data_IF_945156817195
#
_entry.id   IF_945156817195
#
_cell.length_a   1.000
_cell.length_b   1.000
_cell.length_c   1.000
_cell.angle_alpha   90.00
_cell.angle_beta   90.00
_cell.angle_gamma   90.00
#
_symmetry.space_group_name_H-M   'P 1'
#
loop_
_entity.id
_entity.type
_entity.pdbx_description
1 polymer ?
#
# COMPACT_ATOMS: atom_id res chain seq x y z
N UNK A 1 -75.23 -36.75 -22.89
CA UNK A 1 -74.61 -35.30 -23.37
C UNK A 1 -73.89 -34.47 -22.62
N UNK A 2 -73.01 -34.84 -21.58
CA UNK A 2 -72.55 -33.67 -21.03
C UNK A 2 -71.16 -34.75 -20.12
N UNK A 3 -70.15 -33.99 -20.60
CA UNK A 3 -68.95 -35.03 -20.26
C UNK A 3 -67.59 -34.60 -21.00
N UNK A 4 -67.44 -33.49 -21.28
CA UNK A 4 -66.13 -32.64 -21.71
C UNK A 4 -65.72 -31.40 -21.75
N UNK A 5 -66.08 -31.10 -20.51
CA UNK A 5 -65.86 -29.29 -20.52
C UNK A 5 -64.91 -28.67 -19.26
N UNK A 6 -64.24 -29.90 -18.52
CA UNK A 6 -63.59 -30.15 -17.63
C UNK A 6 -62.14 -30.48 -17.34
N UNK A 7 -61.75 -30.30 -18.72
CA UNK A 7 -60.13 -30.84 -18.80
C UNK A 7 -58.60 -29.72 -19.39
N UNK A 8 -59.46 -28.58 -19.56
CA UNK A 8 -58.74 -27.42 -20.32
C UNK A 8 -57.98 -26.49 -19.68
N UNK A 9 -58.67 -26.76 -18.34
CA UNK A 9 -58.29 -25.20 -17.81
C UNK A 9 -57.19 -25.48 -16.41
N UNK A 10 -56.29 -26.87 -16.31
CA UNK A 10 -56.02 -27.00 -15.53
C UNK A 10 -53.80 -27.19 -16.06
N UNK A 11 -53.71 -26.70 -17.75
CA UNK A 11 -52.53 -26.89 -18.16
C UNK A 11 -51.87 -25.35 -18.07
N UNK A 12 -52.96 -24.55 -17.74
CA UNK A 12 -52.28 -22.66 -17.90
C UNK A 12 -51.58 -22.32 -17.06
N UNK A 13 -51.74 -22.79 -15.51
CA UNK A 13 -51.34 -22.42 -14.34
C UNK A 13 -50.20 -22.72 -14.36
N UNK A 14 -49.18 -23.29 -14.86
CA UNK A 14 -47.71 -24.15 -14.88
C UNK A 14 -46.90 -23.56 -15.43
N UNK A 15 -47.16 -22.69 -16.30
CA UNK A 15 -45.81 -22.25 -16.96
C UNK A 15 -45.59 -20.48 -16.12
N UNK A 16 -46.12 -20.04 -15.56
CA UNK A 16 -45.52 -19.05 -15.05
C UNK A 16 -44.96 -18.82 -13.75
N UNK A 17 -44.36 -19.73 -13.25
CA UNK A 17 -42.92 -20.23 -12.05
C UNK A 17 -41.90 -19.97 -12.75
N UNK A 18 -41.34 -19.50 -14.03
CA UNK A 18 -39.94 -19.49 -14.17
C UNK A 18 -39.31 -17.98 -14.54
N UNK A 19 -38.68 -17.63 -13.60
CA UNK A 19 -37.92 -16.97 -13.72
C UNK A 19 -38.06 -15.51 -13.57
N UNK A 20 -38.17 -14.95 -12.33
CA UNK A 20 -38.06 -13.42 -12.29
C UNK A 20 -36.78 -13.04 -13.05
N UNK A 21 -35.93 -12.40 -13.20
CA UNK A 21 -34.63 -12.31 -13.77
C UNK A 21 -34.05 -11.78 -12.19
N UNK A 22 -32.83 -13.03 -11.81
CA UNK A 22 -32.65 -12.25 -10.20
C UNK A 22 -31.63 -11.11 -11.24
N UNK A 23 -32.32 -9.79 -10.35
CA UNK A 23 -31.82 -8.60 -10.31
C UNK A 23 -30.30 -8.54 -10.02
N UNK A 24 -29.14 -8.72 -10.56
CA UNK A 24 -28.20 -8.67 -10.45
C UNK A 24 -27.89 -7.34 -9.09
N UNK A 25 -27.51 -8.07 -7.54
CA UNK A 25 -27.63 -6.91 -6.87
C UNK A 25 -26.40 -5.58 -6.98
N UNK A 26 -26.68 -4.45 -7.08
CA UNK A 26 -25.79 -2.89 -7.64
C UNK A 26 -24.49 -3.39 -6.62
N UNK A 27 -23.59 -3.00 -7.13
CA UNK A 27 -22.17 -3.47 -6.52
C UNK A 27 -22.43 -2.04 -5.29
N UNK A 28 -21.82 -2.71 -4.15
CA UNK A 28 -21.45 -1.96 -3.23
C UNK A 28 -20.41 -0.57 -3.35
N UNK A 29 -20.77 0.36 -3.17
CA UNK A 29 -20.14 1.24 -3.66
C UNK A 29 -18.73 1.56 -2.51
N UNK A 30 -17.04 1.70 -2.44
CA UNK A 30 -16.65 1.76 -1.60
C UNK A 30 -15.58 2.85 -1.87
N UNK A 31 -15.21 3.76 -1.03
CA UNK A 31 -14.15 4.79 -1.10
C UNK A 31 -12.89 4.08 -0.55
N UNK A 32 -11.45 3.71 -1.47
CA UNK A 32 -10.79 3.24 -0.99
C UNK A 32 -9.20 4.29 -1.12
N UNK A 33 -8.56 4.78 0.37
CA UNK A 33 -7.54 5.35 0.23
C UNK A 33 -6.05 4.89 -0.33
N UNK A 34 -5.15 5.79 -1.25
CA UNK A 34 -4.00 5.13 -1.02
C UNK A 34 -2.88 6.48 -0.62
N UNK A 35 -2.30 6.13 0.29
CA UNK A 35 -1.14 7.02 0.58
C UNK A 35 -0.05 7.07 0.31
N UNK A 36 0.87 6.95 -1.18
CA UNK A 36 1.49 6.95 -1.82
C UNK A 36 0.89 6.94 -3.10
N UNK A 37 1.86 7.21 -4.34
CA UNK A 37 2.36 7.35 -5.68
C UNK A 37 3.23 6.51 -5.93
N UNK A 38 3.50 5.43 -5.93
CA UNK A 38 4.47 4.26 -6.22
C UNK A 38 4.03 3.54 -6.84
N UNK A 39 5.09 2.25 -7.53
CA UNK A 39 4.75 1.30 -7.85
C UNK A 39 4.08 -0.09 -7.16
N UNK A 40 4.48 0.11 -5.45
CA UNK A 40 3.37 -0.63 -4.26
C UNK A 40 1.98 -0.32 -4.74
N UNK A 41 1.43 0.67 -4.98
CA UNK A 41 -0.23 0.74 -5.05
C UNK A 41 -0.39 0.30 -6.43
N UNK A 42 0.35 -0.05 -8.14
CA UNK A 42 0.23 -1.24 -8.63
C UNK A 42 -1.35 -2.19 -8.65
N UNK A 43 -1.31 -3.02 -7.40
CA UNK A 43 -2.35 -4.31 -7.03
C UNK A 43 -3.51 -3.18 -7.13
N UNK A 44 -3.88 -2.18 -6.34
CA UNK A 44 -5.22 -1.60 -6.34
C UNK A 44 -5.18 -0.94 -7.78
N UNK A 45 -4.33 -0.17 -8.74
CA UNK A 45 -5.05 -0.11 -10.02
C UNK A 45 -5.57 -1.06 -10.87
N UNK A 46 -4.43 -2.18 -10.88
CA UNK A 46 -4.94 -3.80 -11.61
C UNK A 46 -5.84 -4.37 -11.62
N UNK A 47 -6.25 -3.73 -9.68
CA UNK A 47 -7.62 -4.65 -8.98
C UNK A 47 -8.63 -4.10 -9.61
N UNK A 48 -8.83 -2.60 -9.75
CA UNK A 48 -10.13 -1.48 -10.74
C UNK A 48 -9.85 -1.74 -12.02
N UNK A 49 -8.84 -2.09 -12.89
CA UNK A 49 -8.57 -1.76 -14.37
C UNK A 49 -8.94 -3.40 -14.68
N UNK A 50 -8.63 -4.34 -13.93
CA UNK A 50 -8.88 -5.83 -14.54
C UNK A 50 -9.68 -6.13 -13.93
N UNK A 51 -11.16 -5.08 -13.87
CA UNK A 51 -12.86 -5.27 -12.81
C UNK A 51 -12.57 -6.30 -11.83
N UNK A 52 -11.38 -6.32 -11.29
CA UNK A 52 -11.37 -7.95 -10.05
C UNK A 52 -12.14 -7.47 -8.76
N UNK A 53 -12.62 -5.89 -8.61
CA UNK A 53 -13.44 -5.30 -7.34
C UNK A 53 -14.73 -6.18 -8.07
N UNK A 54 -15.26 -5.66 -9.53
CA UNK A 54 -16.61 -5.67 -9.75
C UNK A 54 -16.84 -7.62 -9.94
N UNK A 55 -15.72 -8.32 -9.74
CA UNK A 55 -15.79 -9.21 -9.68
C UNK A 55 -16.78 -9.99 -8.45
N UNK A 56 -16.04 -9.47 -7.61
CA UNK A 56 -16.52 -9.06 -5.97
C UNK A 56 -18.21 -8.38 -5.46
N UNK A 57 -18.24 -7.95 -6.38
CA UNK A 57 -19.93 -6.80 -6.51
C UNK A 57 -19.65 -5.73 -5.39
N UNK A 58 -18.25 -5.40 -6.00
CA UNK A 58 -17.83 -3.72 -5.47
C UNK A 58 -17.39 -3.09 -6.43
N UNK A 59 -17.47 -1.86 -6.00
CA UNK A 59 -17.67 -0.57 -7.25
C UNK A 59 -16.66 0.77 -6.55
N UNK A 60 -15.38 0.33 -6.65
CA UNK A 60 -14.24 0.87 -5.63
C UNK A 60 -13.69 2.01 -6.71
N UNK A 61 -14.19 3.16 -5.90
CA UNK A 61 -13.44 4.41 -5.69
C UNK A 61 -11.98 4.73 -4.90
N UNK A 62 -10.88 4.74 -6.45
CA UNK A 62 -9.47 5.20 -5.58
C UNK A 62 -9.00 6.64 -5.49
N UNK A 63 -8.56 6.92 -4.30
CA UNK A 63 -8.52 8.63 -4.41
C UNK A 63 -6.90 8.73 -3.73
N UNK A 64 -6.38 9.31 -3.93
CA UNK A 64 -4.88 9.75 -3.25
C UNK A 64 -5.24 10.89 -2.15
N UNK A 65 -4.52 10.10 -0.45
CA UNK A 65 -4.42 11.01 0.23
C UNK A 65 -3.38 10.39 1.00
N UNK A 66 -2.47 10.98 1.14
CA UNK A 66 -1.09 11.12 1.64
C UNK A 66 -0.99 10.53 3.59
N UNK A 67 -0.42 9.80 3.41
CA UNK A 67 -0.43 8.36 4.36
C UNK A 67 -0.90 8.64 5.58
N UNK A 68 -0.47 10.20 5.98
CA UNK A 68 -0.77 10.20 7.56
C UNK A 68 -1.75 11.23 7.57
N UNK A 69 -2.78 11.71 6.54
CA UNK A 69 -4.27 12.37 6.53
C UNK A 69 -5.43 11.11 6.25
N UNK A 70 -4.87 10.24 5.39
CA UNK A 70 -5.27 8.65 5.06
C UNK A 70 -5.95 8.06 6.61
N UNK A 71 -5.27 7.97 7.36
CA UNK A 71 -5.05 7.02 8.54
C UNK A 71 -6.37 8.27 9.68
N UNK A 72 -5.97 9.43 8.81
CA UNK A 72 -6.96 10.58 10.38
C UNK A 72 -8.14 10.72 9.38
N UNK A 73 -8.40 10.22 8.20
CA UNK A 73 -9.51 10.45 7.77
C UNK A 73 -10.54 9.04 8.07
N UNK A 74 -9.41 7.99 8.00
CA UNK A 74 -9.99 6.40 8.09
C UNK A 74 -10.53 6.56 9.74
N UNK A 75 -9.99 7.41 10.62
CA UNK A 75 -10.24 7.34 12.29
C UNK A 75 -11.84 8.60 12.33
N UNK A 76 -11.74 9.28 11.47
CA UNK A 76 -12.88 10.01 11.40
C UNK A 76 -14.38 9.94 10.45
N UNK A 77 -13.71 8.45 10.53
CA UNK A 77 -14.78 7.77 9.35
C UNK A 77 -15.19 8.13 8.18
N UNK A 78 -14.93 8.99 7.26
CA UNK A 78 -14.66 9.48 5.92
C UNK A 78 -14.50 8.72 5.09
N UNK A 79 -12.90 7.79 5.38
CA UNK A 79 -12.39 6.59 4.14
C UNK A 79 -12.60 5.52 4.90
N UNK A 80 -13.19 4.37 4.67
CA UNK A 80 -13.34 2.99 5.40
C UNK A 80 -12.59 2.27 5.87
N UNK A 81 -11.31 2.20 4.18
CA UNK A 81 -10.36 1.67 4.13
C UNK A 81 -9.38 2.39 3.51
N UNK A 82 -7.70 2.07 3.88
CA UNK A 82 -6.99 2.71 3.20
C UNK A 82 -5.29 2.08 2.95
N UNK A 83 -4.78 2.09 1.67
CA UNK A 83 -3.56 1.52 1.77
C UNK A 83 -2.41 2.37 2.33
N UNK A 84 -1.90 2.03 3.55
CA UNK A 84 -1.09 2.79 4.58
C UNK A 84 -0.15 1.86 5.13
N UNK A 85 1.03 2.69 5.54
CA UNK A 85 1.86 1.83 6.22
C UNK A 85 1.62 1.48 7.89
N UNK A 86 2.54 0.01 8.44
CA UNK A 86 1.94 -0.18 10.09
C UNK A 86 2.55 1.54 10.95
N UNK A 87 3.52 2.12 10.71
CA UNK A 87 3.86 3.28 11.03
C UNK A 87 2.42 3.91 11.62
N UNK A 88 1.38 4.51 10.32
CA UNK A 88 0.61 4.67 10.86
C UNK A 88 -0.97 4.55 11.61
N UNK A 89 -0.87 3.50 11.12
CA UNK A 89 -1.60 2.32 12.32
C UNK A 89 -1.21 2.23 13.73
N UNK A 90 0.05 2.33 14.01
CA UNK A 90 1.17 2.36 15.53
C UNK A 90 0.36 3.51 15.98
N UNK A 91 0.47 4.59 15.25
CA UNK A 91 0.66 6.11 15.59
C UNK A 91 -1.17 6.11 15.69
N UNK A 92 -2.14 5.72 15.03
CA UNK A 92 -3.23 5.44 15.25
C UNK A 92 -3.88 4.86 17.14
N UNK A 93 -3.10 3.45 16.77
CA UNK A 93 -3.56 2.77 18.08
C UNK A 93 -3.33 3.38 19.56
N UNK A 94 -1.87 4.00 19.43
CA UNK A 94 -1.15 4.54 20.63
C UNK A 94 -1.58 5.77 20.92
N UNK A 95 -3.02 6.32 19.91
CA UNK A 95 -3.68 7.46 20.24
C UNK A 95 -5.15 7.19 20.95
N UNK A 96 -5.57 5.36 20.42
CA UNK A 96 -6.61 4.84 21.13
C UNK A 96 -7.73 4.67 19.84
N UNK A 97 -7.20 4.81 18.74
CA UNK A 97 -7.80 4.00 17.14
C UNK A 97 -7.66 2.75 17.53
N UNK A 98 -8.43 2.20 16.73
CA UNK A 98 -9.10 0.85 16.28
C UNK A 98 -8.24 0.13 14.96
N UNK A 99 -7.08 0.87 14.05
CA UNK A 99 -6.82 0.42 12.95
C UNK A 99 -6.15 -0.48 12.94
N UNK A 100 -5.78 -1.76 12.31
CA UNK A 100 -5.35 -2.80 11.77
C UNK A 100 -5.08 -2.99 10.79
N UNK A 101 -3.63 -3.63 10.43
CA UNK A 101 -3.37 -3.78 9.07
C UNK A 101 -3.81 -5.57 8.53
N UNK A 102 -4.93 -5.19 7.76
CA UNK A 102 -5.57 -6.85 6.94
C UNK A 102 -4.73 -7.42 6.00
N UNK A 103 -4.26 -6.72 5.07
CA UNK A 103 -3.00 -7.09 4.21
C UNK A 103 -1.64 -6.54 3.68
N UNK A 104 -0.48 -7.11 3.55
CA UNK A 104 0.64 -6.60 3.61
C UNK A 104 1.64 -6.24 2.04
N UNK A 105 1.30 -5.49 1.01
CA UNK A 105 1.55 -5.51 -0.07
C UNK A 105 2.82 -4.43 -0.13
N UNK A 106 4.15 -4.03 1.06
CA UNK A 106 5.07 -3.82 0.89
C UNK A 106 5.45 -4.26 2.79
N UNK A 107 6.45 -5.27 2.30
CA UNK A 107 7.34 -6.20 3.62
C UNK A 107 8.40 -5.50 3.48
N UNK A 108 9.17 -4.91 2.57
CA UNK A 108 10.60 -4.07 2.89
C UNK A 108 10.61 -2.69 3.15
N UNK A 109 11.65 -2.41 3.85
CA UNK A 109 11.92 -0.57 3.97
C UNK A 109 13.25 -0.49 2.30
N UNK A 110 12.70 -0.54 1.25
CA UNK A 110 12.66 -0.39 0.35
C UNK A 110 12.50 1.39 -0.08
N UNK A 111 14.02 2.11 -0.20
CA UNK A 111 14.10 3.15 -0.34
C UNK A 111 15.89 3.93 -0.86
N UNK A 112 16.22 4.36 -1.96
CA UNK A 112 17.17 5.18 -2.18
C UNK A 112 17.25 6.26 -1.01
N UNK A 113 18.50 6.40 -0.25
CA UNK A 113 18.37 7.78 0.52
C UNK A 113 19.37 8.39 -0.72
N UNK A 114 18.87 9.60 -1.42
CA UNK A 114 19.22 9.84 -2.47
C UNK A 114 20.16 11.09 -2.24
N UNK A 115 20.87 11.61 -2.39
CA UNK A 115 21.67 13.26 -2.11
C UNK A 115 22.49 14.17 -3.65
N UNK A 116 22.19 15.02 -3.67
CA UNK A 116 22.96 15.73 -4.52
C UNK A 116 23.89 15.97 -5.13
N UNK A 117 24.29 16.76 -6.24
CA UNK A 117 25.77 15.90 -7.06
C UNK A 117 26.64 16.76 -5.97
N UNK A 118 26.46 17.57 -5.31
CA UNK A 118 27.20 18.13 -4.78
C UNK A 118 27.68 17.47 -3.38
N UNK A 119 27.11 16.58 -2.64
CA UNK A 119 27.15 15.41 -1.94
C UNK A 119 28.03 14.36 -1.94
N UNK A 120 29.28 14.26 -2.01
CA UNK A 120 29.65 12.88 -2.23
C UNK A 120 30.19 12.05 -1.44
N UNK A 121 30.13 12.14 -0.02
CA UNK A 121 30.39 11.61 0.86
C UNK A 121 28.92 11.60 1.77
N UNK A 122 28.53 11.13 3.00
CA UNK A 122 27.80 10.19 4.11
C UNK A 122 28.07 12.02 4.79
N UNK A 123 29.00 11.99 5.30
CA UNK A 123 29.69 13.30 6.51
C UNK A 123 29.39 14.08 5.76
N UNK A 124 29.12 14.86 4.74
CA UNK A 124 29.05 15.93 4.44
C UNK A 124 27.53 16.77 4.31
N UNK A 125 26.47 15.47 5.03
CA UNK A 125 25.53 15.86 5.37
C UNK A 125 25.50 16.69 6.62
N UNK A 126 26.41 16.68 7.67
CA UNK A 126 26.65 17.07 8.49
C UNK A 126 26.08 19.43 8.80
N UNK A 127 25.04 19.52 9.60
CA UNK A 127 24.93 21.00 9.85
C UNK A 127 23.63 20.98 7.83
N UNK A 128 23.19 19.94 7.37
CA UNK A 128 22.82 20.54 5.96
C UNK A 128 21.37 19.61 6.38
N UNK A 129 20.24 20.31 5.38
CA UNK A 129 19.11 19.92 5.43
C UNK A 129 18.88 18.71 4.77
N UNK A 130 18.27 17.60 5.37
CA UNK A 130 17.59 16.40 4.58
C UNK A 130 15.95 16.25 4.76
N UNK A 131 15.09 16.16 3.50
CA UNK A 131 13.82 15.59 3.00
C UNK A 131 13.38 14.46 4.04
N UNK A 132 12.42 14.56 4.89
CA UNK A 132 11.56 13.35 5.30
C UNK A 132 10.35 13.31 4.81
N UNK A 133 9.38 12.20 4.58
CA UNK A 133 8.15 12.38 4.17
C UNK A 133 7.08 12.70 5.52
N UNK A 134 5.87 12.62 5.41
CA UNK A 134 5.35 12.59 6.62
C UNK A 134 5.85 12.13 7.94
N UNK A 135 5.98 13.18 9.10
CA UNK A 135 6.39 12.87 10.38
C UNK A 135 5.58 11.05 10.53
N UNK A 136 6.77 10.30 11.17
CA UNK A 136 6.58 8.91 11.55
C UNK A 136 6.47 8.35 10.13
N UNK A 137 6.09 8.36 9.13
CA UNK A 137 6.03 7.97 8.07
C UNK A 137 7.04 7.02 7.52
N UNK A 138 6.77 6.08 6.57
CA UNK A 138 7.99 5.01 5.95
C UNK A 138 9.15 5.84 5.30
N UNK A 139 8.76 6.61 4.92
CA UNK A 139 9.73 7.30 4.12
C UNK A 139 10.95 7.99 5.00
N UNK A 140 9.96 8.42 6.11
CA UNK A 140 11.03 9.54 7.15
C UNK A 140 11.80 8.11 8.18
N UNK A 141 10.79 7.13 8.23
CA UNK A 141 11.84 5.73 9.01
C UNK A 141 13.08 5.65 8.15
N UNK A 142 12.56 5.16 6.75
CA UNK A 142 13.85 4.66 5.68
C UNK A 142 14.89 6.36 6.05
N UNK A 143 14.82 7.51 5.97
CA UNK A 143 15.63 8.57 5.82
C UNK A 143 16.37 8.22 7.86
N UNK A 144 15.71 7.97 8.41
CA UNK A 144 16.53 7.49 9.71
C UNK A 144 17.52 6.43 10.00
N UNK A 145 16.47 5.13 9.25
CA UNK A 145 17.53 4.07 8.53
C UNK A 145 18.60 4.59 8.00
N UNK A 146 18.76 5.15 6.93
CA UNK A 146 19.88 5.31 6.22
C UNK A 146 20.95 5.98 6.98
N UNK A 147 20.17 7.41 7.77
CA UNK A 147 21.79 7.83 8.84
C UNK A 147 22.14 7.18 9.56
N UNK A 148 21.37 6.05 10.30
CA UNK A 148 22.29 5.59 11.43
C UNK A 148 23.29 4.51 10.69
N UNK A 149 22.62 3.86 9.57
CA UNK A 149 23.98 2.96 8.46
C UNK A 149 25.28 3.75 8.16
N UNK A 150 24.52 4.84 7.73
CA UNK A 150 25.89 6.05 7.36
C UNK A 150 26.74 6.68 8.48
N UNK A 151 26.38 6.19 10.09
CA UNK A 151 26.95 6.13 11.02
C UNK A 151 26.65 8.15 11.34
N UNK A 152 25.55 8.59 10.77
CA UNK A 152 24.77 9.88 11.26
C UNK A 152 23.94 9.99 12.04
N UNK A 153 23.85 10.92 13.10
CA UNK A 153 22.97 10.96 14.07
C UNK A 153 22.70 12.54 13.91
N UNK A 154 21.32 12.82 13.56
CA UNK A 154 20.56 14.29 13.38
C UNK A 154 21.25 15.56 14.04
N UNK A 155 20.56 15.04 15.51
CA UNK A 155 20.82 15.96 16.78
C UNK A 155 22.32 16.81 16.99
N UNK A 156 23.08 15.33 16.83
CA UNK A 156 24.46 15.26 17.21
C UNK A 156 25.65 15.96 16.06
N UNK A 157 25.02 15.78 14.69
CA UNK A 157 25.76 16.14 13.75
C UNK A 157 25.07 17.34 12.68
N UNK A 158 23.78 18.36 13.48
CA UNK A 158 23.20 19.53 13.20
C UNK A 158 22.28 19.00 11.56
N UNK A 159 21.98 17.90 11.70
CA UNK A 159 21.11 17.53 10.32
C UNK A 159 20.09 18.23 10.76
N UNK A 160 19.04 19.13 9.63
CA UNK A 160 17.87 19.62 10.27
C UNK A 160 17.05 18.74 8.70
N UNK A 161 15.94 17.52 9.60
CA UNK A 161 15.27 16.83 8.90
C UNK A 161 13.73 17.90 8.49
N UNK A 162 13.58 17.47 7.35
CA UNK A 162 12.61 18.55 6.98
C UNK A 162 11.41 17.84 6.69
N UNK A 163 10.08 17.55 6.79
CA UNK A 163 8.64 17.19 6.48
C UNK A 163 8.52 18.37 4.85
N UNK A 164 8.70 17.32 4.06
CA UNK A 164 8.46 17.55 2.96
C UNK A 164 7.26 17.15 2.16
N UNK A 165 6.73 15.90 3.00
CA UNK A 165 5.36 15.18 2.63
C UNK A 165 5.76 14.52 1.34
N UNK A 166 4.84 14.03 0.12
CA UNK A 166 4.90 13.03 -0.86
C UNK A 166 6.40 13.00 -1.44
N UNK A 167 6.39 12.21 -2.11
CA UNK A 167 8.03 11.61 -2.66
C UNK A 167 7.95 12.93 -4.09
N UNK A 168 6.36 13.20 -5.11
CA UNK A 168 7.32 14.40 -6.47
C UNK A 168 7.69 15.35 -5.44
N UNK A 169 7.25 15.81 -4.63
CA UNK A 169 7.62 17.59 -3.63
C UNK A 169 9.15 17.35 -2.74
N UNK A 170 9.22 15.70 -2.43
CA UNK A 170 10.96 15.65 -2.06
C UNK A 170 12.04 15.59 -3.79
N UNK A 171 11.24 15.15 -4.73
CA UNK A 171 12.25 14.87 -5.52
C UNK A 171 12.07 16.35 -6.42
N UNK A 172 10.87 17.43 -6.03
CA UNK A 172 11.47 19.09 -6.43
C UNK A 172 11.89 19.35 -5.53
N UNK A 173 12.29 19.34 -4.18
CA UNK A 173 12.85 20.36 -3.20
C UNK A 173 14.26 19.37 -3.60
N UNK A 174 14.58 18.30 -3.72
CA UNK A 174 15.88 17.98 -4.01
C UNK A 174 16.91 18.49 -5.42
N UNK A 175 16.08 18.75 -6.36
CA UNK A 175 15.82 19.68 -7.80
C UNK A 175 16.00 21.04 -7.35
N UNK A 176 15.38 21.65 -6.24
CA UNK A 176 15.36 22.55 -6.05
C UNK A 176 16.71 23.37 -5.18
N UNK A 177 17.37 22.11 -4.73
CA UNK A 177 18.05 22.47 -3.77
C UNK A 177 18.00 22.93 -2.07
N UNK A 178 16.35 22.85 -2.23
CA UNK A 178 16.19 23.24 -0.47
C UNK A 178 16.45 22.42 0.09
N UNK A 179 17.01 20.84 -0.18
CA UNK A 179 17.48 20.20 0.78
C UNK A 179 18.33 19.51 0.24
N UNK A 180 19.25 18.79 0.56
CA UNK A 180 20.93 18.22 0.22
C UNK A 180 20.28 16.46 0.48
N UNK A 181 19.47 15.97 0.93
CA UNK A 181 19.32 14.54 1.08
C UNK A 181 17.75 14.02 1.13
N UNK A 182 17.52 13.12 0.30
CA UNK A 182 16.03 12.52 1.11
C UNK A 182 15.91 11.20 0.27
N UNK A 183 15.19 10.18 1.21
CA UNK A 183 14.24 9.06 1.00
C UNK A 183 13.31 8.91 -0.43
N UNK A 184 13.55 8.28 -1.50
CA UNK A 184 13.12 8.06 -2.36
C UNK A 184 12.78 6.43 -2.42
N UNK A 185 11.35 6.34 -3.32
CA UNK A 185 10.90 5.14 -3.67
C UNK A 185 11.85 5.00 -4.92
N UNK A 186 12.63 3.52 -5.14
CA UNK A 186 13.92 3.37 -6.35
C UNK A 186 13.31 3.91 -7.67
N UNK A 187 11.94 3.83 -8.29
CA UNK A 187 11.52 4.67 -9.50
C UNK A 187 11.85 5.88 -9.16
N UNK A 188 11.29 6.60 -8.32
CA UNK A 188 11.54 8.13 -8.29
C UNK A 188 12.93 8.26 -8.09
N UNK A 189 14.35 7.16 -7.10
CA UNK A 189 15.19 7.51 -7.01
C UNK A 189 16.10 7.14 -8.80
N UNK A 190 15.51 6.63 -9.26
CA UNK A 190 16.35 6.36 -10.88
C UNK A 190 16.35 7.48 -11.58
N UNK A 191 15.26 8.11 -11.57
CA UNK A 191 15.12 9.65 -12.44
C UNK A 191 16.13 10.52 -11.91
N UNK A 192 16.17 10.64 -10.41
CA UNK A 192 17.50 11.44 -10.15
C UNK A 192 18.85 10.84 -10.56
N UNK A 193 19.09 9.83 -10.49
CA UNK A 193 20.55 9.14 -10.72
C UNK A 193 21.09 9.40 -11.92
N UNK A 194 19.36 9.52 -13.13
CA UNK A 194 19.85 9.88 -14.78
C UNK A 194 20.33 11.47 -14.38
N UNK A 195 19.91 12.10 -13.97
CA UNK A 195 19.95 13.66 -13.72
C UNK A 195 21.42 13.92 -12.75
N UNK A 196 22.47 12.41 -12.13
CA UNK A 196 23.55 13.14 -12.14
C UNK A 196 23.88 13.02 -10.31
N UNK A 197 22.13 12.40 -9.54
CA UNK A 197 22.40 12.60 -8.30
C UNK A 197 23.04 11.40 -7.23
N UNK A 198 23.30 11.53 -6.31
CA UNK A 198 23.71 10.31 -5.63
C UNK A 198 22.67 9.06 -5.17
N UNK A 199 23.07 7.71 -5.04
CA UNK A 199 22.26 7.02 -3.88
C UNK A 199 23.30 6.69 -3.12
N UNK A 200 23.61 7.35 -1.60
CA UNK A 200 24.20 7.26 -0.65
C UNK A 200 23.92 6.19 -0.20
N UNK A 201 23.03 5.58 0.41
CA UNK A 201 21.69 3.78 0.70
C UNK A 201 21.58 3.44 -0.14
N UNK A 202 20.96 2.27 -0.41
CA UNK A 202 20.12 1.44 -0.88
C UNK A 202 19.21 0.74 0.34
N UNK A 203 18.39 1.07 1.03
CA UNK A 203 17.91 0.29 2.17
C UNK A 203 17.30 -0.91 1.71
N UNK A 204 17.02 -1.33 0.28
CA UNK A 204 16.16 -2.34 -0.08
C UNK A 204 17.46 -3.64 -0.02
N UNK A 205 18.95 -3.04 -0.10
CA UNK A 205 19.81 -3.81 -0.38
C UNK A 205 19.94 -4.34 1.49
N UNK A 206 19.72 -3.59 2.27
CA UNK A 206 19.87 -4.04 3.19
C UNK A 206 18.97 -4.91 4.56
N UNK A 207 18.07 -5.44 3.15
CA UNK A 207 16.66 -6.00 4.26
C UNK A 207 16.27 -6.20 4.71
N UNK A 208 15.94 -4.85 5.68
CA UNK A 208 15.16 -4.22 7.09
C UNK A 208 13.66 -4.64 6.42
N UNK A 209 13.49 -5.60 7.71
CA UNK A 209 12.20 -6.29 7.75
C UNK A 209 10.61 -5.11 7.97
N UNK A 210 10.02 -4.43 7.19
CA UNK A 210 9.49 -3.46 7.55
C UNK A 210 7.74 -3.48 7.01
N UNK A 211 6.72 -3.36 7.56
CA UNK A 211 5.41 -3.16 6.99
C UNK A 211 5.41 -2.30 6.19
N UNK A 212 5.88 -1.83 4.85
CA UNK A 212 5.73 -0.49 4.56
C UNK A 212 4.49 0.28 3.76
N UNK A 213 3.84 -0.93 3.65
CA UNK A 213 2.33 -0.89 2.93
C UNK A 213 1.51 -1.81 2.79
N UNK A 214 0.06 -1.54 3.17
CA UNK A 214 -0.85 -2.78 3.75
C UNK A 214 -2.31 -2.19 3.07
N UNK A 215 -3.16 -3.20 2.73
CA UNK A 215 -4.72 -2.75 3.71
C UNK A 215 -4.88 -2.34 4.51
N UNK A 216 -5.57 -1.33 5.06
CA UNK A 216 -5.75 -0.95 6.67
C UNK A 216 -7.31 -0.51 6.68
N UNK A 217 -8.08 -1.21 7.39
CA UNK A 217 -9.44 -0.91 8.06
C UNK A 217 -9.47 -0.54 9.55
N UNK A 218 -10.76 0.06 10.31
CA UNK A 218 -11.11 -0.17 11.60
C UNK A 218 -11.41 -1.45 11.74
N UNK A 219 -10.77 -2.36 13.11
CA UNK A 219 -11.48 -3.17 13.87
C UNK A 219 -12.75 -3.41 13.78
N UNK A 220 -13.60 -2.08 14.27
CA UNK A 220 -15.07 -1.87 14.18
C UNK A 220 -15.80 -1.71 12.96
N UNK A 221 -15.37 -1.37 11.59
CA UNK A 221 -15.08 -1.75 9.84
C UNK A 221 -15.57 -3.03 9.94
N UNK A 222 -14.14 -3.75 10.26
CA UNK A 222 -14.04 -5.09 9.72
C UNK A 222 -15.14 -5.86 10.33
N UNK A 223 -15.53 -5.77 11.50
CA UNK A 223 -16.83 -6.21 12.17
C UNK A 223 -18.00 -5.85 11.24
N UNK A 224 -18.48 -4.70 11.13
CA UNK A 224 -19.56 -4.08 10.72
C UNK A 224 -19.73 -4.67 9.45
N UNK A 225 -18.45 -4.87 8.40
CA UNK A 225 -18.86 -5.50 7.15
C UNK A 225 -17.71 -6.29 6.38
N UNK A 226 -18.04 -7.32 7.28
CA UNK A 226 -16.84 -8.51 6.99
C UNK A 226 -16.55 -9.19 5.67
N UNK A 227 -17.83 -9.12 4.96
CA UNK A 227 -17.61 -9.34 2.99
C UNK A 227 -17.03 -8.21 2.68
N UNK A 228 -17.59 -7.27 2.45
CA UNK A 228 -17.47 -5.85 2.28
C UNK A 228 -15.67 -6.14 1.92
N UNK A 229 -14.89 -6.41 3.28
CA UNK A 229 -13.86 -6.66 3.35
C UNK A 229 -13.02 -7.56 3.16
N UNK A 230 -13.38 -8.96 2.92
CA UNK A 230 -13.04 -10.00 2.25
C UNK A 230 -13.37 -9.22 1.02
N UNK A 231 -14.11 -9.17 0.17
CA UNK A 231 -14.07 -9.23 -1.58
C UNK A 231 -13.45 -7.93 -1.67
N UNK A 232 -12.88 -6.75 -0.91
CA UNK A 232 -11.80 -5.84 -1.13
C UNK A 232 -10.68 -6.45 -0.83
N UNK A 233 -10.15 -7.69 -0.19
CA UNK A 233 -8.67 -7.99 -0.07
C UNK A 233 -8.77 -9.42 -1.00
N UNK A 234 -10.03 -9.82 -1.49
CA UNK A 234 -9.85 -10.92 -2.46
C UNK A 234 -9.55 -10.46 -3.89
N UNK A 235 -9.81 -8.97 -4.46
CA UNK A 235 -9.54 -8.36 -5.11
C UNK A 235 -8.48 -7.81 -5.69
N UNK A 236 -7.92 -7.41 -4.39
CA UNK A 236 -6.52 -7.02 -4.30
C UNK A 236 -5.58 -8.33 -4.43
N UNK A 237 -5.46 -8.91 -3.70
CA UNK A 237 -5.03 -10.49 -3.91
C UNK A 237 -4.83 -11.09 -5.46
N UNK A 238 -5.80 -10.88 -6.07
CA UNK A 238 -6.12 -11.48 -7.90
C UNK A 238 -5.31 -10.04 -8.27
N UNK A 239 -5.47 -9.05 -8.20
CA UNK A 239 -4.65 -8.19 -8.76
C UNK A 239 -3.06 -7.88 -8.56
N UNK A 240 -2.58 -8.67 -7.22
CA UNK A 240 -1.21 -9.47 -6.95
C UNK A 240 -0.74 -10.23 -8.25
N UNK A 241 -1.88 -11.43 -7.93
CA UNK A 241 -1.25 -12.39 -8.45
C UNK A 241 -1.39 -11.91 -10.64
N UNK A 242 -2.36 -11.54 -11.18
CA UNK A 242 -2.24 -11.09 -12.13
C UNK A 242 -1.10 -10.03 -12.36
N UNK A 243 -0.41 -9.46 -11.60
CA UNK A 243 1.21 -8.97 -11.49
C UNK A 243 1.82 -9.57 -12.05
N UNK A 244 1.98 -10.98 -11.03
CA UNK A 244 3.25 -11.86 -10.88
C UNK A 244 2.95 -12.56 -12.01
N UNK A 245 2.30 -12.60 -13.05
CA UNK A 245 1.92 -13.68 -14.28
C UNK A 245 2.70 -12.95 -15.14
N UNK A 246 3.84 -14.03 -15.49
CA UNK A 246 4.65 -13.07 -17.17
C UNK A 246 3.88 -12.52 -18.34
N UNK A 247 2.65 -13.31 -18.47
CA UNK A 247 1.93 -13.27 -19.35
C UNK A 247 1.40 -11.81 -19.62
N UNK A 248 1.14 -11.02 -18.28
CA UNK A 248 0.67 -9.82 -18.51
C UNK A 248 1.66 -8.60 -17.96
N UNK A 249 2.74 -8.77 -18.68
CA UNK A 249 4.13 -7.94 -18.18
C UNK A 249 3.64 -6.17 -19.05
N UNK A 250 3.04 -6.53 -20.06
CA UNK A 250 2.85 -5.46 -21.34
C UNK A 250 1.35 -4.71 -20.26
N UNK A 251 0.32 -5.39 -20.15
CA UNK A 251 -0.69 -4.24 -19.25
C UNK A 251 -0.14 -4.09 -18.03
N UNK A 252 0.55 -4.97 -17.16
CA UNK A 252 0.98 -3.80 -16.03
C UNK A 252 1.85 -2.97 -16.32
N UNK A 253 2.83 -3.01 -17.09
CA UNK A 253 3.64 -1.98 -17.77
C UNK A 253 2.81 -0.59 -18.11
N UNK A 254 1.79 -1.10 -19.41
CA UNK A 254 1.18 0.27 -19.24
C UNK A 254 0.12 0.98 -18.55
N UNK A 255 -0.30 0.10 -17.30
CA UNK A 255 -0.62 1.04 -15.97
C UNK A 255 0.29 1.50 -15.36
N UNK A 256 1.23 1.15 -15.03
CA UNK A 256 2.81 1.93 -14.29
C UNK A 256 3.08 3.01 -15.12
N UNK A 257 2.92 3.17 -16.21
CA UNK A 257 3.05 4.44 -17.32
C UNK A 257 2.27 5.60 -16.87
N UNK A 258 0.83 4.74 -17.16
CA UNK A 258 -0.62 5.81 -16.37
C UNK A 258 -0.26 6.32 -15.34
N UNK A 259 -0.24 5.21 -14.53
CA UNK A 259 -0.35 6.01 -12.81
C UNK A 259 0.66 6.63 -12.72
N UNK A 260 2.23 6.30 -13.21
CA UNK A 260 3.50 7.09 -12.46
C UNK A 260 4.02 7.91 -13.13
N UNK A 261 2.84 8.25 -14.61
CA UNK A 261 3.40 9.31 -15.71
C UNK A 261 5.16 9.13 -15.90
N UNK A 262 5.66 7.42 -16.08
CA UNK A 262 6.50 7.05 -16.58
C UNK A 262 6.72 7.22 -17.92
N UNK A 263 7.31 8.16 -18.88
CA UNK A 263 7.23 8.12 -20.69
C UNK A 263 8.23 6.99 -20.80
N UNK A 264 9.77 6.65 -19.92
CA UNK A 264 10.92 6.46 -20.69
C UNK A 264 10.76 4.72 -20.01
N UNK A 265 10.90 3.57 -21.57
CA UNK A 265 10.72 2.23 -21.37
C UNK A 265 11.65 1.60 -20.06
N UNK A 266 13.48 2.32 -20.07
CA UNK A 266 13.88 1.61 -19.56
C UNK A 266 13.30 2.14 -17.91
N UNK A 267 13.19 3.25 -17.41
CA UNK A 267 12.38 3.08 -16.02
C UNK A 267 11.21 2.73 -16.05
N UNK A 268 10.63 2.44 -16.81
CA UNK A 268 9.10 1.29 -16.72
C UNK A 268 9.88 -0.18 -16.68
N UNK A 269 10.32 -0.68 -17.58
CA UNK A 269 10.97 -2.01 -17.21
C UNK A 269 11.61 -1.79 -15.79
N UNK A 270 12.35 -0.95 -15.11
CA UNK A 270 13.11 -0.72 -13.90
C UNK A 270 12.11 -1.03 -12.70
N UNK A 271 10.77 -0.16 -12.94
CA UNK A 271 9.81 -0.17 -12.17
C UNK A 271 9.31 -1.57 -12.08
N UNK A 272 8.84 -2.26 -13.25
CA UNK A 272 7.96 -3.55 -13.40
C UNK A 272 8.95 -4.59 -12.62
N UNK A 273 10.23 -4.41 -13.06
CA UNK A 273 11.13 -5.60 -12.26
C UNK A 273 11.44 -5.16 -10.97
N UNK A 274 11.29 -4.19 -10.21
CA UNK A 274 11.68 -3.74 -8.64
C UNK A 274 9.95 -4.66 -8.47
N UNK A 275 8.77 -4.04 -8.88
CA UNK A 275 7.78 -4.62 -8.49
C UNK A 275 7.45 -6.16 -8.24
N UNK A 276 7.64 -6.86 -9.41
CA UNK A 276 7.39 -7.81 -9.57
C UNK A 276 8.39 -8.85 -8.32
N UNK A 277 9.80 -8.42 -8.36
CA UNK A 277 10.34 -9.05 -7.32
C UNK A 277 10.53 -8.74 -6.05
N UNK A 278 9.48 -7.68 -5.68
CA UNK A 278 9.26 -7.53 -3.71
C UNK A 278 8.24 -7.53 -3.42
N UNK A 279 6.71 -7.78 -4.69
CA UNK A 279 5.55 -8.05 -4.29
C UNK A 279 5.20 -9.38 -3.75
N UNK A 280 5.08 -9.52 -2.33
CA UNK A 280 4.49 -10.71 -1.77
C UNK A 280 3.48 -11.84 -2.61
N UNK A 281 3.76 -12.93 -2.79
CA UNK A 281 2.83 -13.85 -3.37
C UNK A 281 1.72 -14.27 -2.94
N UNK A 282 1.96 -14.20 -1.63
CA UNK A 282 0.69 -13.95 -0.24
C UNK A 282 0.93 -12.60 0.28
N UNK A 283 0.15 -11.70 0.11
CA UNK A 283 0.03 -10.66 0.35
C UNK A 283 -0.43 -10.39 2.38
N UNK A 284 0.22 -11.12 2.74
CA UNK A 284 -0.09 -11.37 4.30
C UNK A 284 0.72 -10.03 5.23
N UNK A 285 -0.26 -9.14 6.31
CA UNK A 285 0.88 -8.43 6.90
C UNK A 285 1.98 -9.32 7.39
N UNK A 286 3.15 -8.10 7.99
CA UNK A 286 4.83 -8.99 8.27
C UNK A 286 4.74 -8.57 9.76
N UNK A 287 4.45 -9.54 10.58
CA UNK A 287 5.22 -9.74 12.18
C UNK A 287 6.15 -9.02 12.16
N UNK A 288 7.01 -9.50 11.64
CA UNK A 288 8.77 -9.25 11.83
C UNK A 288 8.94 -8.06 11.01
N UNK A 289 7.96 -7.24 10.33
CA UNK A 289 8.15 -5.96 9.73
C UNK A 289 7.18 -4.93 10.64
N UNK A 290 6.32 -5.72 11.29
CA UNK A 290 5.69 -4.59 12.24
C UNK A 290 6.46 -4.70 13.29
N UNK A 291 6.91 -5.37 14.21
CA UNK A 291 8.21 -5.59 15.35
C UNK A 291 9.31 -4.30 15.04
N UNK A 292 9.77 -4.91 13.82
CA UNK A 292 10.86 -3.62 13.06
C UNK A 292 10.15 -2.47 13.78
N UNK A 293 8.98 -1.96 12.83
CA UNK A 293 8.56 -0.51 12.49
C UNK A 293 8.29 -0.47 14.42
N UNK A 294 7.38 -0.97 15.05
CA UNK A 294 7.54 -0.77 16.70
C UNK A 294 9.27 -0.34 17.33
N UNK A 295 10.05 -1.18 17.01
CA UNK A 295 11.33 -0.83 17.94
C UNK A 295 11.72 0.70 17.04
N UNK A 296 11.74 0.69 15.67
CA UNK A 296 12.48 1.78 14.35
C UNK A 296 11.65 3.18 15.52
N UNK A 297 10.50 3.27 15.63
CA UNK A 297 9.54 4.61 15.84
C UNK A 297 10.21 4.65 17.74
N UNK A 298 10.37 3.84 17.99
CA UNK A 298 11.00 4.28 19.90
C UNK A 298 12.42 4.69 19.97
N UNK A 299 12.96 3.96 19.12
CA UNK A 299 14.65 4.27 19.06
C UNK A 299 14.95 5.82 18.74
N UNK A 300 14.19 6.02 17.39
CA UNK A 300 14.55 7.47 16.69
C UNK A 300 13.16 8.65 17.72
N UNK A 301 12.13 8.46 18.85
CA UNK A 301 11.95 9.28 19.45
C UNK A 301 10.45 9.51 18.50
N UNK A 302 10.07 8.60 17.75
CA UNK A 302 8.82 9.24 16.72
C UNK A 302 7.44 8.82 17.73
N UNK A 303 7.39 7.56 18.24
CA UNK A 303 5.96 7.29 19.39
C UNK A 303 6.93 6.58 20.25
N UNK A 304 7.12 7.07 21.67
CA UNK A 304 7.47 6.59 22.96
C UNK A 304 6.66 5.04 23.31
N UNK A 305 5.29 5.16 22.84
CA UNK A 305 4.52 4.80 23.74
C UNK A 305 4.22 3.08 22.47
N UNK A 306 4.57 3.25 21.24
CA UNK A 306 5.16 1.67 20.50
C UNK A 306 6.08 0.49 21.08
N UNK A 307 6.80 1.21 22.39
CA UNK A 307 7.32 0.41 23.23
C UNK A 307 6.39 -0.24 24.15
N UNK A 308 5.12 -0.16 24.51
CA UNK A 308 3.91 -1.08 24.66
C UNK A 308 3.16 -1.87 23.83
N UNK A 309 3.29 -1.66 22.57
CA UNK A 309 2.58 -2.47 22.00
C UNK A 309 3.12 -3.58 21.52
N UNK A 310 2.36 -4.96 20.92
CA UNK A 310 2.67 -6.18 20.56
C UNK A 310 2.47 -5.81 18.78
N UNK A 311 2.99 -6.55 17.64
CA UNK A 311 2.94 -6.80 16.35
C UNK A 311 0.98 -7.12 16.68
N UNK A 312 0.47 -8.06 17.27
CA UNK A 312 -0.43 -8.30 16.87
C UNK A 312 -1.98 -7.83 17.64
N UNK A 313 -1.82 -6.67 17.96
CA UNK A 313 -2.27 -5.45 18.37
C UNK A 313 -2.48 -4.45 16.51
N UNK A 314 -1.20 -4.72 16.09
CA UNK A 314 -1.57 -3.66 14.88
C UNK A 314 -1.63 -4.13 13.54
N UNK A 315 -1.88 -5.67 13.75
CA UNK A 315 -2.29 -6.53 12.61
C UNK A 315 -3.50 -7.56 12.93
N UNK A 316 -4.22 -8.09 11.48
CA UNK A 316 -5.09 -8.85 11.43
C UNK A 316 -4.70 -10.08 10.80
N UNK A 317 -4.75 -11.33 11.08
CA UNK A 317 -3.88 -12.45 10.18
C UNK A 317 -5.21 -13.04 9.59
N UNK A 318 -6.59 -12.64 10.44
CA UNK A 318 -7.67 -13.89 10.12
C UNK A 318 -7.95 -13.94 8.50
N UNK A 319 -8.21 -12.56 7.72
CA UNK A 319 -7.90 -13.19 6.70
C UNK A 319 -7.44 -13.61 5.80
N UNK A 320 -5.93 -13.58 5.78
CA UNK A 320 -4.38 -14.01 5.19
C UNK A 320 -5.14 -15.68 5.70
N UNK A 321 -4.70 -16.42 7.35
CA UNK A 321 -5.39 -17.61 7.32
C UNK A 321 -6.16 -18.00 6.46
N UNK A 322 -7.60 -17.22 6.20
CA UNK A 322 -8.71 -17.56 5.92
C UNK A 322 -8.56 -17.99 4.19
N UNK A 323 -7.53 -16.76 3.45
CA UNK A 323 -7.65 -17.03 2.48
C UNK A 323 -6.54 -18.44 2.16
N UNK A 324 -5.50 -19.05 2.88
CA UNK A 324 -4.52 -19.80 2.67
C UNK A 324 -4.97 -21.16 3.59
N UNK A 325 -6.45 -21.22 4.26
CA UNK A 325 -7.37 -22.43 4.55
C UNK A 325 -8.01 -23.14 3.80
N UNK A 326 -8.90 -21.53 2.77
CA UNK A 326 -9.76 -22.51 1.69
C UNK A 326 -8.75 -22.06 0.82
N UNK A 327 -7.18 -22.97 0.26
CA UNK A 327 -6.96 -22.71 -0.92
C UNK A 327 -6.57 -21.42 -1.30
N UNK A 328 -7.19 -20.56 -1.32
CA UNK A 328 -7.26 -19.51 -2.20
C UNK A 328 -6.29 -18.77 -2.65
N UNK A 329 -5.09 -18.45 -2.39
CA UNK A 329 -3.84 -18.05 -2.51
C UNK A 329 -3.31 -19.58 -3.56
N UNK A 330 -3.55 -20.44 -3.56
CA UNK A 330 -3.18 -21.66 -4.22
C UNK A 330 -3.84 -21.66 -5.77
N UNK A 331 -4.90 -20.98 -5.80
CA UNK A 331 -5.94 -21.16 -6.99
C UNK A 331 -5.42 -19.75 -8.03
N UNK A 332 -4.76 -19.29 -7.39
CA UNK A 332 -4.43 -17.80 -8.19
C UNK A 332 -2.86 -18.36 -8.74
N UNK A 333 -1.89 -18.91 -8.06
CA UNK A 333 -0.37 -18.84 -8.77
C UNK A 333 -0.54 -19.97 -9.05
#
# INVERSE_FOLDING_TARGET
MKLQTRAVIFVVYLFTLLGAPAQAAEPTKILLAHGAINNFVEPLWIAKEQGFFKKYGLDVDLIFIIAGRAAQAMLAGQVPVAMVGATHVTNAVTAGGDLTVILGLQNSLNYFFMARPSIKRAEELKGKKVAIGTPSGSASLATYVALDYLGLIPRRDNIVLLGIGGEPERLGALRAGSVEAASLSPEFGQILVSEGYRVLLDTGKEKVPFQSSGLVASRSYIKSNPQTVENLARGIVEGVAFILKPANKEIVVRSLARNLRLDKPDRLEKAYLQLIGELPKKPCPSMEGVASVLKLMVQHGLNAKAAQLKPEEIVDMSLCKKFEDSGFFKSLL
#
